data_IF_217684037479
#
_entry.id   IF_217684037479
#
_cell.length_a   1.000
_cell.length_b   1.000
_cell.length_c   1.000
_cell.angle_alpha   90.00
_cell.angle_beta   90.00
_cell.angle_gamma   90.00
#
_symmetry.space_group_name_H-M   'P 1'
#
loop_
_entity.id
_entity.type
_entity.pdbx_description
1 polymer ?
#
# COMPACT_ATOMS: atom_id res chain seq x y z
N UNK A 1 -4.35 10.47 -12.82
CA UNK A 1 -5.43 9.15 -12.10
C UNK A 1 -4.65 7.84 -11.76
N UNK A 2 -4.60 7.42 -10.81
CA UNK A 2 -3.21 6.68 -10.40
C UNK A 2 -3.94 4.84 -11.00
N UNK A 3 -3.70 4.31 -11.68
CA UNK A 3 -3.90 2.79 -12.20
C UNK A 3 -3.54 1.74 -11.16
N UNK A 4 -4.59 1.02 -11.50
CA UNK A 4 -3.88 -0.44 -10.76
C UNK A 4 -2.79 -0.63 -10.86
N UNK A 5 -2.26 -0.76 -11.72
CA UNK A 5 -0.88 -1.08 -12.68
C UNK A 5 0.15 -0.28 -12.02
N UNK A 6 0.04 1.04 -11.93
CA UNK A 6 0.37 1.95 -11.22
C UNK A 6 0.98 1.86 -9.68
N UNK A 7 -0.20 1.31 -9.20
CA UNK A 7 0.11 0.90 -7.81
C UNK A 7 0.55 -0.57 -7.58
N UNK A 8 0.21 -1.48 -8.32
CA UNK A 8 1.40 -3.19 -8.46
C UNK A 8 2.43 -2.48 -8.63
N UNK A 9 2.93 -1.62 -9.50
CA UNK A 9 4.32 -1.47 -9.75
C UNK A 9 4.77 -0.66 -8.21
N UNK A 10 4.22 -0.41 -8.34
CA UNK A 10 4.47 0.90 -6.75
C UNK A 10 4.89 -0.11 -5.35
N UNK A 11 4.00 -1.09 -5.07
CA UNK A 11 4.18 -1.92 -4.77
C UNK A 11 4.82 -2.82 -4.73
N UNK A 12 4.95 -3.56 -6.17
CA UNK A 12 6.33 -4.23 -6.46
C UNK A 12 7.53 -4.08 -6.22
N UNK A 13 7.88 -2.20 -6.49
CA UNK A 13 9.10 -1.77 -6.60
C UNK A 13 9.55 -1.49 -4.95
N UNK A 14 8.83 -1.79 -4.12
CA UNK A 14 9.04 -1.79 -2.44
C UNK A 14 9.14 -3.10 -1.74
N UNK A 15 8.34 -4.12 -2.41
CA UNK A 15 7.67 -5.23 -1.22
C UNK A 15 8.83 -6.23 -2.12
N UNK A 16 9.27 -6.14 -3.25
CA UNK A 16 9.59 -7.56 -3.98
C UNK A 16 9.12 -8.62 -4.52
N UNK A 17 9.51 -9.42 -5.19
CA UNK A 17 7.81 -10.79 -6.10
C UNK A 17 8.03 -11.78 -4.67
N UNK A 18 8.69 -11.43 -3.69
CA UNK A 18 8.57 -12.80 -2.37
C UNK A 18 7.77 -12.14 -1.09
N UNK A 19 6.69 -11.97 -1.19
CA UNK A 19 5.50 -12.01 0.14
C UNK A 19 5.61 -10.03 0.23
N UNK A 20 4.71 -9.78 0.70
CA UNK A 20 4.26 -8.39 0.82
C UNK A 20 4.91 -8.57 2.54
N UNK A 21 6.03 -8.12 2.76
CA UNK A 21 6.75 -7.65 4.54
C UNK A 21 6.72 -6.44 4.54
N UNK A 22 5.71 -5.82 5.81
CA UNK A 22 5.55 -4.52 5.54
C UNK A 22 6.69 -3.72 6.37
N UNK A 23 7.13 -4.69 7.24
CA UNK A 23 8.54 -3.87 8.29
C UNK A 23 9.97 -3.83 7.00
N UNK A 24 9.91 -4.63 6.17
CA UNK A 24 11.24 -4.78 5.12
C UNK A 24 10.88 -3.61 3.93
N UNK A 25 9.59 -2.96 3.81
CA UNK A 25 8.66 -1.66 2.91
C UNK A 25 9.22 -0.62 4.02
N UNK A 26 8.70 -0.68 4.84
CA UNK A 26 9.42 0.82 5.91
C UNK A 26 10.93 0.92 6.10
N UNK A 27 11.76 0.12 6.39
CA UNK A 27 12.99 -0.31 5.99
C UNK A 27 13.61 0.51 4.58
N UNK A 28 13.07 -0.08 3.45
CA UNK A 28 13.06 0.27 2.28
C UNK A 28 12.82 1.93 1.69
N UNK A 29 12.34 2.31 2.76
CA UNK A 29 11.50 3.91 2.69
C UNK A 29 12.16 4.89 3.31
N UNK A 30 13.05 4.10 4.16
CA UNK A 30 13.76 4.92 5.11
C UNK A 30 15.58 5.42 4.33
N UNK A 31 15.19 4.31 3.28
CA UNK A 31 16.71 4.43 2.35
C UNK A 31 16.84 5.56 1.24
N UNK A 32 15.79 5.35 0.32
CA UNK A 32 16.08 6.80 -0.36
C UNK A 32 13.98 7.33 -0.06
N UNK A 33 14.40 8.69 0.30
CA UNK A 33 14.00 9.92 0.73
C UNK A 33 12.86 10.34 -0.59
N UNK A 34 13.52 10.29 -1.91
CA UNK A 34 12.79 10.23 -3.19
C UNK A 34 11.66 9.22 -3.65
N UNK A 35 12.34 8.66 -3.57
CA UNK A 35 11.26 7.23 -3.58
C UNK A 35 10.17 7.35 -2.61
N UNK A 36 10.34 6.83 -1.06
CA UNK A 36 9.89 7.86 0.04
C UNK A 36 8.47 8.67 -0.38
N UNK A 37 9.30 9.30 -0.75
CA UNK A 37 7.90 10.93 -1.19
C UNK A 37 6.90 10.31 -2.36
N UNK A 38 7.35 10.10 -3.44
CA UNK A 38 6.75 9.32 -4.72
C UNK A 38 5.89 8.16 -4.03
N UNK A 39 6.73 7.57 -3.41
CA UNK A 39 5.75 6.47 -2.65
C UNK A 39 4.80 6.88 -1.55
N UNK A 40 4.67 7.62 -1.13
CA UNK A 40 3.67 8.38 -0.04
C UNK A 40 2.48 9.17 -1.08
N UNK A 41 3.22 9.52 -1.69
CA UNK A 41 2.02 10.64 -2.93
C UNK A 41 1.15 9.71 -3.49
N UNK A 42 1.64 8.50 -4.10
CA UNK A 42 0.80 7.45 -4.71
C UNK A 42 -0.43 7.24 -3.98
N UNK A 43 0.40 6.51 -2.75
CA UNK A 43 -0.38 6.07 -1.40
C UNK A 43 -1.56 6.75 -1.29
N UNK A 44 -1.48 8.37 -0.96
CA UNK A 44 -2.36 9.18 -0.20
C UNK A 44 -3.40 9.37 -1.92
N UNK A 45 -2.84 9.11 -3.24
CA UNK A 45 -3.79 9.26 -3.88
C UNK A 45 -5.15 7.92 -4.30
N UNK A 46 -4.23 6.92 -4.13
CA UNK A 46 -5.19 5.73 -4.02
C UNK A 46 -5.91 6.05 -2.59
N UNK A 47 -5.63 6.08 -1.64
CA UNK A 47 -6.60 6.17 -0.21
C UNK A 47 -7.58 7.75 -0.78
N UNK A 48 -7.46 8.24 -1.16
CA UNK A 48 -8.33 9.51 -1.44
C UNK A 48 -9.21 9.50 -2.63
N UNK A 49 -8.86 8.73 -4.01
CA UNK A 49 -9.89 8.37 -5.12
C UNK A 49 -10.44 7.16 -4.83
N UNK A 50 -10.12 6.23 -4.29
CA UNK A 50 -10.79 4.92 -4.10
C UNK A 50 -10.45 4.01 -5.20
N UNK A 51 -9.81 3.93 -6.00
CA UNK A 51 -9.90 3.39 -7.35
C UNK A 51 -9.96 1.83 -7.78
N UNK A 52 -9.98 1.35 -6.51
CA UNK A 52 -9.64 -0.23 -6.56
C UNK A 52 -11.06 -0.85 -5.59
N UNK A 53 -11.18 -1.87 -6.09
CA UNK A 53 -12.77 -2.45 -5.14
C UNK A 53 -12.06 -3.69 -4.24
N UNK A 54 -11.96 -4.14 -3.65
CA UNK A 54 -11.48 -5.52 -2.55
C UNK A 54 -11.24 -6.69 -3.61
N UNK A 55 -11.96 -7.14 -4.32
CA UNK A 55 -11.74 -8.47 -5.45
C UNK A 55 -10.67 -7.95 -6.00
N UNK A 56 -10.15 -6.59 -6.85
CA UNK A 56 -9.49 -6.08 -7.72
C UNK A 56 -7.85 -6.29 -6.91
N UNK A 57 -8.34 -5.75 -5.45
CA UNK A 57 -6.68 -6.29 -4.52
C UNK A 57 -6.62 -7.90 -4.37
N UNK A 58 -7.26 -8.00 -3.70
CA UNK A 58 -7.32 -9.84 -3.35
C UNK A 58 -6.69 -10.52 -3.78
N UNK A 59 -7.02 -10.12 -5.65
CA UNK A 59 -6.50 -11.14 -6.55
C UNK A 59 -5.07 -11.04 -6.57
N UNK A 60 -3.85 -10.14 -6.10
CA UNK A 60 -2.69 -9.76 -5.92
C UNK A 60 -1.86 -10.09 -5.30
N UNK A 61 -2.51 -10.92 -4.13
CA UNK A 61 -2.01 -10.20 -2.37
C UNK A 61 -2.39 -11.69 -1.51
N UNK A 62 -3.33 -12.01 -1.52
CA UNK A 62 -3.59 -13.13 -1.21
C UNK A 62 -3.95 -13.09 0.43
N UNK A 63 -4.28 -11.61 0.34
CA UNK A 63 -5.30 -11.14 1.41
C UNK A 63 -7.01 -11.04 1.22
N UNK A 64 -7.96 -11.65 1.68
CA UNK A 64 -9.29 -10.85 1.86
C UNK A 64 -9.97 -10.23 2.59
N UNK A 65 -10.73 -9.22 2.22
CA UNK A 65 -11.69 -8.05 2.79
C UNK A 65 -13.22 -8.39 2.25
N UNK A 66 -14.28 -8.45 3.44
CA UNK A 66 -15.30 -8.38 3.26
C UNK A 66 -15.83 -7.68 2.23
N UNK A 67 -15.23 -6.49 1.96
CA UNK A 67 -15.97 -5.35 1.02
C UNK A 67 -14.85 -4.20 1.08
N UNK A 68 -15.22 -2.88 0.48
CA UNK A 68 -13.73 -1.91 -0.03
C UNK A 68 -13.99 -1.18 1.34
N UNK A 69 -14.72 -1.38 1.98
CA UNK A 69 -14.40 -0.20 3.38
C UNK A 69 -13.49 -1.02 4.32
N UNK A 70 -13.67 -1.97 4.39
CA UNK A 70 -12.49 -3.19 5.46
C UNK A 70 -11.21 -3.05 4.35
N UNK A 71 -10.75 -2.97 3.14
CA UNK A 71 -9.84 -3.12 2.48
C UNK A 71 -9.04 -1.55 2.77
N UNK A 72 -9.94 -0.70 2.45
CA UNK A 72 -9.49 1.17 2.54
C UNK A 72 -8.83 1.24 3.72
N UNK A 73 -9.61 0.57 5.16
CA UNK A 73 -9.21 0.68 6.56
C UNK A 73 -7.98 -0.10 6.63
N UNK A 74 -7.75 -0.98 6.27
CA UNK A 74 -6.32 -1.80 6.06
C UNK A 74 -5.83 -1.14 5.14
N UNK A 75 -5.61 0.29 4.23
CA UNK A 75 -4.47 0.40 3.45
C UNK A 75 -4.19 2.04 4.11
N UNK A 76 -5.34 2.28 4.77
CA UNK A 76 -5.21 3.62 5.55
C UNK A 76 -4.30 2.95 6.72
N UNK A 77 -4.68 1.96 7.77
CA UNK A 77 -3.90 1.86 8.81
C UNK A 77 -2.04 1.70 8.02
N UNK A 78 -2.11 0.76 6.59
CA UNK A 78 -0.82 0.33 6.27
C UNK A 78 -0.07 1.50 6.08
N UNK A 79 -0.82 2.74 5.70
CA UNK A 79 0.23 4.15 4.84
C UNK A 79 0.01 5.00 6.64
N UNK A 80 -0.05 4.45 7.53
CA UNK A 80 -0.42 5.06 8.57
C UNK A 80 1.02 4.95 9.75
N UNK A 81 1.18 3.81 9.54
CA UNK A 81 2.25 2.84 10.22
C UNK A 81 3.59 2.82 8.94
N UNK A 82 3.40 3.38 8.05
CA UNK A 82 4.75 3.35 7.07
C UNK A 82 4.71 4.84 6.83
N UNK A 83 4.60 5.80 7.49
CA UNK A 83 4.60 7.42 7.56
C UNK A 83 4.13 8.12 8.80
N UNK A 84 3.85 7.49 9.42
CA UNK A 84 2.92 8.48 10.68
C UNK A 84 3.29 7.89 12.35
N UNK A 85 3.92 6.89 12.16
CA UNK A 85 4.74 6.09 13.54
C UNK A 85 3.14 4.87 13.67
N UNK A 86 2.17 5.30 13.37
CA UNK A 86 1.43 4.10 13.21
C UNK A 86 1.63 2.66 13.83
N UNK A 87 0.47 1.51 14.40
CA UNK A 87 0.75 0.39 14.80
C UNK A 87 0.53 -0.16 13.26
N UNK A 88 1.07 -1.52 13.37
CA UNK A 88 0.88 -2.43 12.22
C UNK A 88 -0.67 -2.72 12.03
N UNK A 89 -1.31 -2.69 10.95
CA UNK A 89 -2.51 -3.13 11.41
C UNK A 89 -2.90 -4.54 11.27
N UNK A 90 -4.12 -4.75 12.30
CA UNK A 90 -3.99 -6.28 12.89
C UNK A 90 -5.87 -6.73 11.81
#
# INVERSE_FOLDING_TARGET
MVSLDSWKRTMFLLCGPETYDPDALKAGLEIDPDDSRRFRERFEAVLRYRPLTADEYEKDIGFHFDNDEEMYGYLRAMFDFLFQRGPFPE
#
